data_IF_212477988809
#
_entry.id   IF_212477988809
#
_cell.length_a   1.000
_cell.length_b   1.000
_cell.length_c   1.000
_cell.angle_alpha   90.00
_cell.angle_beta   90.00
_cell.angle_gamma   90.00
#
_symmetry.space_group_name_H-M   'P 1'
#
loop_
_entity.id
_entity.type
_entity.pdbx_description
1 polymer ?
#
# COMPACT_ATOMS: atom_id res chain seq x y z
N UNK A 1 -44.12 26.68 -51.19
CA UNK A 1 -44.56 26.33 -49.65
C UNK A 1 -43.25 25.03 -49.84
N UNK A 2 -43.16 25.83 -48.53
CA UNK A 2 -42.97 24.29 -47.41
C UNK A 2 -42.16 23.82 -47.18
N UNK A 3 -40.96 23.04 -46.43
CA UNK A 3 -40.83 23.59 -45.18
C UNK A 3 -39.31 23.03 -44.87
N UNK A 4 -39.09 23.98 -44.23
CA UNK A 4 -37.70 23.86 -43.50
C UNK A 4 -37.73 22.75 -42.39
N UNK A 5 -36.65 21.64 -42.00
CA UNK A 5 -36.79 20.78 -40.94
C UNK A 5 -35.78 21.18 -40.32
N UNK A 6 -35.83 22.29 -39.63
CA UNK A 6 -34.89 23.02 -38.48
C UNK A 6 -34.95 21.77 -37.40
N UNK A 7 -33.35 21.06 -37.51
CA UNK A 7 -32.77 20.34 -36.10
C UNK A 7 -33.05 20.98 -35.19
N UNK A 8 -33.89 20.23 -34.57
CA UNK A 8 -34.14 21.32 -32.68
C UNK A 8 -33.08 21.56 -31.93
N UNK A 9 -31.99 22.22 -31.45
CA UNK A 9 -30.78 22.65 -31.11
C UNK A 9 -31.17 22.20 -29.34
N UNK A 10 -32.23 21.87 -29.08
CA UNK A 10 -32.53 22.39 -27.79
C UNK A 10 -32.35 20.81 -27.20
N UNK A 11 -32.74 19.80 -28.25
CA UNK A 11 -32.16 18.62 -27.76
C UNK A 11 -30.38 17.70 -27.29
N UNK A 12 -30.06 18.50 -28.38
CA UNK A 12 -28.41 18.27 -28.13
C UNK A 12 -27.93 19.21 -26.51
N UNK A 13 -28.67 20.08 -26.22
CA UNK A 13 -27.42 21.01 -25.02
C UNK A 13 -28.47 20.54 -23.21
N UNK A 14 -29.58 19.98 -23.76
CA UNK A 14 -29.95 19.07 -22.63
C UNK A 14 -29.06 17.56 -22.50
N UNK A 15 -28.72 16.94 -23.33
CA UNK A 15 -27.53 15.33 -23.02
C UNK A 15 -26.43 15.85 -22.74
N UNK A 16 -25.88 17.22 -23.21
CA UNK A 16 -24.53 17.13 -23.30
C UNK A 16 -24.18 17.31 -21.58
N UNK A 17 -25.13 18.48 -21.38
CA UNK A 17 -25.31 19.57 -19.96
C UNK A 17 -25.12 17.92 -18.44
N UNK A 18 -26.31 17.29 -18.94
CA UNK A 18 -26.32 15.55 -18.46
C UNK A 18 -25.06 14.83 -18.43
N UNK A 19 -24.24 15.06 -19.27
CA UNK A 19 -22.99 13.92 -19.54
C UNK A 19 -21.93 15.24 -19.05
N UNK A 20 -21.69 16.23 -18.91
CA UNK A 20 -21.07 17.11 -17.76
C UNK A 20 -21.54 17.05 -16.49
N UNK A 21 -22.55 17.18 -15.94
CA UNK A 21 -22.80 17.15 -14.52
C UNK A 21 -22.77 15.69 -13.72
N UNK A 22 -22.68 14.41 -14.87
CA UNK A 22 -22.30 13.10 -13.99
C UNK A 22 -20.66 12.96 -14.20
N UNK A 23 -20.25 13.57 -15.32
CA UNK A 23 -18.49 13.35 -14.91
C UNK A 23 -17.98 14.17 -13.63
N UNK A 24 -18.71 15.17 -13.52
CA UNK A 24 -18.83 16.19 -12.26
C UNK A 24 -18.78 15.23 -11.15
N UNK A 25 -20.24 15.07 -10.63
CA UNK A 25 -20.51 13.91 -9.69
C UNK A 25 -19.29 13.01 -9.71
N UNK A 26 -18.83 12.34 -10.59
CA UNK A 26 -17.66 10.98 -10.42
C UNK A 26 -16.40 11.61 -10.05
N UNK A 27 -15.85 12.84 -10.52
CA UNK A 27 -14.85 13.51 -9.92
C UNK A 27 -14.98 13.86 -8.67
N UNK A 28 -15.58 14.30 -8.14
CA UNK A 28 -16.28 14.61 -6.68
C UNK A 28 -16.03 13.27 -5.73
N UNK A 29 -16.78 12.07 -6.38
CA UNK A 29 -17.03 11.43 -5.75
C UNK A 29 -15.79 10.07 -5.69
N UNK A 30 -14.83 10.31 -6.65
CA UNK A 30 -13.23 10.02 -6.92
C UNK A 30 -12.16 11.06 -6.02
N UNK A 31 -12.48 12.00 -5.45
CA UNK A 31 -11.77 12.91 -4.83
C UNK A 31 -12.30 12.61 -3.55
N UNK A 32 -13.25 12.34 -3.20
CA UNK A 32 -14.47 11.78 -1.46
C UNK A 32 -13.42 10.50 -1.57
N UNK A 33 -13.42 9.55 -2.50
CA UNK A 33 -12.82 7.88 -2.23
C UNK A 33 -11.08 8.14 -2.04
N UNK A 34 -10.28 9.14 -3.00
CA UNK A 34 -9.17 9.08 -2.71
C UNK A 34 -8.61 9.72 -1.24
N UNK A 35 -9.43 10.75 -0.71
CA UNK A 35 -9.43 10.88 0.58
C UNK A 35 -9.18 10.10 1.97
N UNK A 36 -10.24 9.25 1.15
CA UNK A 36 -10.33 8.11 2.44
C UNK A 36 -9.47 7.02 2.44
N UNK A 37 -8.50 6.86 0.86
CA UNK A 37 -7.93 6.06 0.95
C UNK A 37 -6.42 6.63 1.70
N UNK A 38 -6.92 7.65 1.72
CA UNK A 38 -4.62 8.07 2.12
C UNK A 38 -5.52 8.02 4.04
N UNK A 39 -6.14 8.23 4.65
CA UNK A 39 -6.68 8.44 5.93
C UNK A 39 -6.54 6.33 6.26
N UNK A 40 -5.15 6.47 7.26
CA UNK A 40 -5.35 5.11 7.82
C UNK A 40 -4.78 5.00 9.63
N UNK A 41 -5.44 5.99 10.32
CA UNK A 41 -5.51 6.09 11.90
C UNK A 41 -6.51 6.08 11.86
N UNK A 42 -7.69 6.30 11.21
CA UNK A 42 -9.38 6.41 11.52
C UNK A 42 -9.80 6.19 12.97
N UNK A 43 -10.31 6.53 13.84
CA UNK A 43 -10.58 6.42 15.54
C UNK A 43 -11.54 4.93 15.52
N UNK A 44 -12.21 4.17 14.20
CA UNK A 44 -13.09 3.61 14.25
C UNK A 44 -12.55 2.24 14.73
N UNK A 45 -10.95 2.01 14.42
CA UNK A 45 -9.98 1.04 14.98
C UNK A 45 -10.61 0.60 16.67
N UNK A 46 -10.90 1.63 17.45
CA UNK A 46 -11.44 1.56 18.97
C UNK A 46 -12.63 0.88 18.64
N UNK A 47 -13.45 0.66 17.96
CA UNK A 47 -14.35 -0.07 18.29
C UNK A 47 -14.41 -1.39 17.01
N UNK A 48 -14.01 -1.37 16.15
CA UNK A 48 -14.25 -2.71 15.26
C UNK A 48 -12.46 -3.21 15.40
N UNK A 49 -11.66 -3.14 15.66
CA UNK A 49 -10.10 -3.07 15.49
C UNK A 49 -9.62 -2.47 14.24
N UNK A 50 -8.39 -3.69 13.80
CA UNK A 50 -7.44 -2.42 12.82
C UNK A 50 -8.00 -2.62 11.86
N UNK A 51 -9.08 -3.25 11.44
CA UNK A 51 -9.73 -3.05 10.18
C UNK A 51 -10.73 -1.71 10.13
N UNK A 52 -10.74 -1.16 11.05
CA UNK A 52 -11.04 0.43 11.30
C UNK A 52 -10.50 1.47 11.45
N UNK A 53 -8.91 1.13 11.21
CA UNK A 53 -7.90 2.53 10.78
C UNK A 53 -8.18 3.10 9.80
N UNK A 54 -8.64 2.50 8.66
CA UNK A 54 -9.42 3.25 7.03
C UNK A 54 -10.68 2.82 7.34
N UNK A 55 -11.18 4.55 6.82
CA UNK A 55 -12.41 4.88 6.31
C UNK A 55 -13.35 4.03 5.21
N UNK A 56 -12.29 3.21 4.71
CA UNK A 56 -12.82 2.17 3.23
C UNK A 56 -13.55 1.17 3.98
N UNK A 57 -13.23 0.66 4.69
CA UNK A 57 -14.44 -0.60 5.41
C UNK A 57 -15.53 0.06 5.47
N UNK A 58 -15.98 1.43 6.07
CA UNK A 58 -17.58 1.85 5.77
C UNK A 58 -18.31 1.98 4.06
N UNK A 59 -17.54 1.78 3.07
CA UNK A 59 -17.82 1.52 1.73
C UNK A 59 -18.07 0.31 1.55
N UNK A 60 -17.60 -1.05 1.99
CA UNK A 60 -17.82 -2.05 1.80
C UNK A 60 -19.25 -2.84 1.01
N UNK A 61 -20.44 -2.01 1.79
CA UNK A 61 -21.73 -2.11 1.30
C UNK A 61 -21.93 -1.65 -0.15
N UNK A 62 -21.38 -0.92 -0.67
CA UNK A 62 -21.69 0.09 -1.94
C UNK A 62 -20.58 -0.61 -2.56
N UNK A 63 -19.18 -1.42 -2.38
CA UNK A 63 -18.79 -2.16 -3.05
C UNK A 63 -19.76 -3.67 -3.69
N UNK A 64 -19.76 -3.87 -2.34
CA UNK A 64 -20.83 -5.15 -2.70
C UNK A 64 -22.12 -4.69 -3.28
N UNK A 65 -23.32 -4.03 -3.18
CA UNK A 65 -23.50 -3.78 -4.30
C UNK A 65 -22.86 -3.30 -5.77
N UNK A 66 -22.28 -2.63 -6.11
CA UNK A 66 -21.78 -2.23 -7.40
C UNK A 66 -21.55 -3.75 -7.56
N UNK A 67 -20.78 -4.92 -7.20
CA UNK A 67 -20.36 -6.12 -7.60
C UNK A 67 -21.75 -6.94 -7.76
N UNK A 68 -22.90 -6.94 -7.65
CA UNK A 68 -24.19 -7.05 -7.20
C UNK A 68 -25.15 -6.67 -8.59
N UNK A 69 -24.76 -5.15 -8.83
CA UNK A 69 -25.21 -4.98 -9.95
C UNK A 69 -24.54 -5.22 -11.17
N UNK A 70 -22.97 -5.24 -11.14
CA UNK A 70 -22.06 -6.17 -12.48
C UNK A 70 -22.45 -7.14 -12.54
N UNK A 71 -22.73 -8.56 -11.41
CA UNK A 71 -22.83 -9.60 -11.97
C UNK A 71 -24.69 -9.42 -12.50
N UNK A 72 -25.65 -8.85 -11.72
CA UNK A 72 -27.07 -8.81 -12.49
C UNK A 72 -26.97 -8.30 -13.99
N UNK A 73 -25.89 -7.38 -14.41
CA UNK A 73 -25.55 -6.97 -15.82
C UNK A 73 -25.18 -8.33 -16.95
N UNK A 74 -24.05 -8.90 -16.19
CA UNK A 74 -23.13 -9.53 -17.27
C UNK A 74 -23.74 -10.64 -16.77
N UNK A 75 -23.93 -11.00 -15.67
CA UNK A 75 -24.53 -12.72 -15.46
C UNK A 75 -23.38 -13.46 -15.26
N UNK A 76 -21.76 -12.84 -15.05
CA UNK A 76 -20.98 -14.21 -14.89
C UNK A 76 -19.81 -13.04 -13.45
N UNK A 77 -19.26 -13.28 -13.33
CA UNK A 77 -18.09 -12.44 -12.36
C UNK A 77 -16.84 -12.28 -13.32
N UNK A 78 -17.12 -10.75 -14.20
CA UNK A 78 -15.75 -10.67 -14.58
C UNK A 78 -14.38 -9.84 -13.86
N UNK A 79 -13.28 -10.89 -14.60
CA UNK A 79 -12.09 -10.57 -13.80
C UNK A 79 -11.45 -9.35 -15.05
N UNK A 80 -11.76 -8.18 -15.14
CA UNK A 80 -11.11 -7.25 -15.72
C UNK A 80 -9.43 -6.60 -16.04
N UNK A 81 -8.62 -7.53 -15.13
CA UNK A 81 -7.46 -7.50 -15.17
C UNK A 81 -6.76 -8.93 -14.36
N UNK A 82 -5.36 -9.07 -14.29
CA UNK A 82 -4.82 -9.92 -14.10
C UNK A 82 -4.40 -9.89 -12.64
N UNK A 83 -4.24 -8.96 -12.33
CA UNK A 83 -3.97 -8.16 -10.82
C UNK A 83 -5.59 -8.99 -9.81
N UNK A 84 -6.32 -8.34 -10.63
CA UNK A 84 -7.63 -9.33 -9.79
C UNK A 84 -7.86 -10.40 -9.68
N UNK A 85 -7.39 -11.06 -11.17
CA UNK A 85 -7.08 -12.25 -11.00
C UNK A 85 -6.60 -13.03 -9.79
N UNK A 86 -5.08 -12.79 -9.68
CA UNK A 86 -4.24 -13.12 -9.10
C UNK A 86 -4.48 -12.96 -6.94
N UNK A 87 -5.02 -12.09 -6.85
CA UNK A 87 -5.53 -11.58 -5.87
C UNK A 87 -7.22 -12.41 -5.83
N UNK A 88 -7.93 -12.80 -6.39
CA UNK A 88 -9.12 -13.12 -6.78
C UNK A 88 -8.33 -15.35 -5.81
N UNK A 89 -7.43 -15.47 -7.04
CA UNK A 89 -6.94 -16.95 -6.28
C UNK A 89 -6.06 -16.88 -5.24
N UNK A 90 -5.83 -15.99 -4.71
CA UNK A 90 -4.64 -16.02 -3.37
C UNK A 90 -5.71 -15.81 -2.37
N UNK A 91 -6.69 -14.74 -2.20
CA UNK A 91 -8.26 -15.27 -1.17
C UNK A 91 -8.80 -16.65 -1.35
N UNK A 92 -8.82 -17.96 -2.61
CA UNK A 92 -9.49 -18.72 -2.53
C UNK A 92 -8.52 -19.71 -1.94
N UNK A 93 -7.10 -19.92 -2.08
CA UNK A 93 -5.97 -20.44 -1.72
C UNK A 93 -6.03 -20.25 -0.36
N UNK A 94 -5.76 -19.06 0.31
CA UNK A 94 -5.71 -18.66 1.85
C UNK A 94 -7.39 -19.15 2.90
N UNK A 95 -8.19 -19.13 1.70
CA UNK A 95 -9.36 -19.51 2.44
C UNK A 95 -9.42 -21.22 2.73
N UNK A 96 -8.97 -21.79 2.15
CA UNK A 96 -8.79 -23.11 1.97
C UNK A 96 -7.70 -23.64 3.06
N UNK A 97 -6.38 -22.62 3.05
CA UNK A 97 -5.43 -23.04 3.79
C UNK A 97 -6.03 -22.98 5.43
N UNK A 98 -6.58 -21.45 5.49
CA UNK A 98 -7.54 -21.24 6.89
C UNK A 98 -8.29 -22.27 7.72
N UNK A 99 -9.23 -22.75 6.52
CA UNK A 99 -10.17 -24.15 6.77
C UNK A 99 -9.10 -25.19 7.56
N UNK A 100 -8.50 -25.54 6.45
CA UNK A 100 -7.58 -26.57 7.04
C UNK A 100 -6.95 -26.51 8.46
N UNK A 101 -6.00 -25.40 8.69
CA UNK A 101 -5.15 -25.08 9.88
C UNK A 101 -6.16 -25.01 10.66
N UNK A 102 -7.31 -24.48 10.85
CA UNK A 102 -8.30 -24.66 11.83
C UNK A 102 -8.56 -25.81 12.15
N UNK A 103 -8.81 -26.53 11.62
CA UNK A 103 -9.41 -27.73 11.57
C UNK A 103 -8.50 -28.46 12.67
N UNK A 104 -7.22 -28.35 11.98
CA UNK A 104 -6.14 -29.10 12.60
C UNK A 104 -6.03 -28.49 14.19
N UNK A 105 -6.25 -27.11 14.58
CA UNK A 105 -6.07 -26.64 15.94
C UNK A 105 -6.98 -27.26 16.40
N UNK A 106 -8.79 -27.42 15.74
CA UNK A 106 -9.61 -27.72 16.90
C UNK A 106 -9.72 -29.42 17.40
N UNK A 107 -8.73 -29.91 16.11
CA UNK A 107 -8.48 -31.47 16.49
C UNK A 107 -7.66 -31.42 17.69
N UNK A 108 -6.68 -30.53 18.04
CA UNK A 108 -5.89 -30.46 18.85
C UNK A 108 -6.16 -29.91 20.46
N UNK A 109 -7.55 -29.49 20.49
CA UNK A 109 -8.45 -28.90 21.01
C UNK A 109 -8.36 -27.44 21.72
N UNK A 110 -7.53 -26.99 20.59
CA UNK A 110 -6.96 -25.45 20.52
C UNK A 110 -8.39 -24.69 20.04
N UNK A 111 -9.13 -24.00 20.56
CA UNK A 111 -10.06 -23.04 20.26
C UNK A 111 -10.01 -21.40 19.69
N UNK A 112 -8.97 -21.12 20.62
CA UNK A 112 -8.83 -19.51 20.95
C UNK A 112 -7.69 -19.86 21.34
N UNK A 113 -6.90 -18.09 21.26
CA UNK A 113 -5.69 -17.81 21.45
C UNK A 113 -6.11 -16.32 22.39
N UNK A 114 -5.62 -16.80 23.55
CA UNK A 114 -6.18 -15.34 24.43
C UNK A 114 -7.60 -15.06 24.53
N UNK A 115 -7.69 -13.80 24.40
CA UNK A 115 -9.39 -13.64 24.25
C UNK A 115 -9.88 -14.06 22.95
N UNK A 116 -9.16 -13.86 21.99
CA UNK A 116 -9.33 -14.16 20.72
C UNK A 116 -10.15 -15.67 20.02
N UNK A 117 -11.17 -15.39 19.77
CA UNK A 117 -11.21 -16.92 19.34
C UNK A 117 -10.87 -17.46 17.43
N UNK A 118 -10.34 -18.01 17.13
CA UNK A 118 -9.39 -18.61 16.04
C UNK A 118 -10.44 -18.37 14.86
N UNK A 119 -11.16 -18.94 14.83
CA UNK A 119 -11.89 -18.85 13.64
C UNK A 119 -13.08 -17.35 13.33
N UNK A 120 -12.86 -16.48 14.61
CA UNK A 120 -13.50 -15.40 14.07
C UNK A 120 -12.48 -14.42 13.89
N UNK A 121 -11.07 -14.96 13.95
CA UNK A 121 -9.48 -14.36 13.43
C UNK A 121 -9.52 -14.09 12.12
N UNK A 122 -9.91 -15.51 12.08
CA UNK A 122 -9.65 -15.52 10.35
C UNK A 122 -10.48 -15.25 9.85
N UNK A 123 -11.48 -15.75 10.03
CA UNK A 123 -12.58 -14.65 9.21
C UNK A 123 -12.48 -13.12 9.29
N UNK A 124 -12.05 -12.52 10.23
CA UNK A 124 -11.73 -11.20 10.21
C UNK A 124 -10.68 -10.64 9.16
N UNK A 125 -9.48 -11.45 9.22
CA UNK A 125 -8.13 -11.42 8.71
C UNK A 125 -8.45 -11.68 6.70
N UNK A 126 -9.39 -12.28 6.55
CA UNK A 126 -9.57 -12.88 4.81
C UNK A 126 -10.44 -11.89 4.66
N UNK A 127 -11.07 -10.82 5.71
CA UNK A 127 -12.24 -9.96 5.37
C UNK A 127 -11.36 -8.72 4.71
N UNK A 128 -10.21 -8.63 5.42
CA UNK A 128 -9.64 -7.59 4.73
C UNK A 128 -8.78 -7.93 2.80
N UNK A 129 -8.74 -9.44 2.79
CA UNK A 129 -8.52 -9.68 1.18
C UNK A 129 -9.51 -9.36 0.40
N UNK A 130 -10.75 -9.94 0.87
CA UNK A 130 -11.69 -9.29 -0.07
C UNK A 130 -12.03 -7.63 -0.12
N UNK A 131 -11.53 -6.73 0.91
CA UNK A 131 -11.88 -5.50 0.93
C UNK A 131 -11.13 -5.01 -0.11
N UNK A 132 -9.74 -5.97 -0.10
CA UNK A 132 -8.70 -5.08 -1.33
C UNK A 132 -9.22 -5.37 -2.07
N UNK A 133 -9.74 -6.61 -2.80
CA UNK A 133 -10.08 -7.02 -4.04
C UNK A 133 -11.35 -6.21 -4.57
N UNK A 134 -11.78 -5.79 -3.71
CA UNK A 134 -13.44 -4.98 -4.20
C UNK A 134 -12.89 -3.70 -3.83
N UNK A 135 -12.07 -3.10 -3.27
CA UNK A 135 -11.51 -1.83 -3.94
C UNK A 135 -10.51 -1.75 -4.82
N UNK A 136 -9.73 -2.71 -5.64
CA UNK A 136 -9.12 -2.47 -6.62
C UNK A 136 -10.09 -2.49 -7.39
N UNK A 137 -11.36 -3.17 -7.91
CA UNK A 137 -12.28 -3.26 -8.97
C UNK A 137 -13.22 -1.97 -8.91
N UNK A 138 -13.34 -1.50 -7.77
CA UNK A 138 -14.02 -0.21 -7.91
C UNK A 138 -13.28 0.91 -8.30
N UNK A 139 -11.93 1.15 -7.85
CA UNK A 139 -11.29 1.90 -8.34
C UNK A 139 -11.11 1.72 -10.19
N UNK A 140 -10.96 0.81 -10.49
CA UNK A 140 -10.66 0.77 -11.66
C UNK A 140 -11.84 0.53 -12.71
N UNK A 141 -13.24 0.36 -11.75
CA UNK A 141 -14.54 1.04 -12.87
C UNK A 141 -14.96 2.48 -12.51
N UNK A 142 -13.99 2.96 -11.72
CA UNK A 142 -14.42 4.69 -11.32
C UNK A 142 -13.70 5.28 -12.71
N UNK A 143 -12.74 4.74 -12.39
CA UNK A 143 -11.34 5.47 -13.52
C UNK A 143 -11.75 4.71 -15.22
N UNK A 144 -12.61 4.17 -15.16
CA UNK A 144 -13.22 3.36 -16.75
C UNK A 144 -14.03 4.56 -16.73
N UNK A 145 -15.32 4.86 -16.19
CA UNK A 145 -15.99 5.77 -16.21
C UNK A 145 -15.51 7.38 -16.52
N UNK A 146 -14.77 7.78 -15.97
CA UNK A 146 -13.84 9.55 -16.49
C UNK A 146 -13.17 9.14 -17.70
N UNK A 147 -14.21 9.97 -18.46
CA UNK A 147 -13.80 10.43 -19.58
C UNK A 147 -12.43 10.94 -19.89
N UNK A 148 -12.30 11.97 -19.24
CA UNK A 148 -11.03 13.01 -19.64
C UNK A 148 -9.88 12.61 -18.59
N UNK A 149 -8.39 12.57 -18.89
CA UNK A 149 -7.81 12.40 -18.54
C UNK A 149 -7.15 13.70 -17.53
N UNK A 150 -7.57 15.00 -18.39
CA UNK A 150 -7.35 16.73 -17.39
C UNK A 150 -8.06 16.28 -15.88
N UNK A 151 -9.58 15.44 -16.04
CA UNK A 151 -10.12 15.75 -14.97
C UNK A 151 -9.73 14.81 -14.12
N UNK A 152 -9.28 13.39 -14.65
CA UNK A 152 -8.63 12.80 -13.44
C UNK A 152 -7.57 12.97 -12.83
N UNK A 153 -6.72 13.96 -13.53
CA UNK A 153 -5.52 14.59 -13.16
C UNK A 153 -5.72 15.91 -11.84
N UNK A 154 -7.07 16.52 -12.42
CA UNK A 154 -7.63 17.43 -11.29
C UNK A 154 -8.04 16.94 -9.83
N UNK A 155 -8.65 15.41 -9.90
CA UNK A 155 -8.75 14.83 -8.68
C UNK A 155 -7.72 14.72 -8.08
N UNK A 156 -6.61 13.92 -8.78
CA UNK A 156 -5.24 13.75 -8.28
C UNK A 156 -4.46 15.05 -7.46
N UNK A 157 -4.61 16.40 -7.97
CA UNK A 157 -4.44 17.79 -8.00
C UNK A 157 -4.75 18.01 -7.09
N UNK A 158 -6.37 17.98 -6.48
CA UNK A 158 -7.03 18.20 -5.35
C UNK A 158 -6.72 17.46 -4.15
N UNK A 159 -6.54 16.05 -3.97
CA UNK A 159 -5.55 15.51 -3.07
C UNK A 159 -4.74 15.74 -2.57
N UNK A 160 -3.62 15.83 -3.48
CA UNK A 160 -2.10 16.41 -3.18
C UNK A 160 -2.38 17.36 -2.67
N UNK A 161 -2.95 18.32 -3.21
CA UNK A 161 -3.19 20.12 -2.52
C UNK A 161 -3.80 19.49 -1.17
N UNK A 162 -4.49 18.94 -0.75
CA UNK A 162 -4.85 18.41 0.48
C UNK A 162 -4.17 18.07 1.40
N UNK A 163 -3.40 16.98 1.07
CA UNK A 163 -2.18 16.52 1.29
C UNK A 163 -1.11 17.71 1.93
N UNK A 164 -0.63 18.44 0.91
CA UNK A 164 -0.04 19.98 1.89
C UNK A 164 -0.32 20.27 2.74
N UNK A 165 -1.82 21.11 2.59
CA UNK A 165 -2.68 21.92 3.49
C UNK A 165 -2.39 21.14 4.49
N UNK A 166 -3.03 19.43 5.12
CA UNK A 166 -2.85 18.93 6.49
C UNK A 166 -1.29 18.89 6.73
N UNK A 167 -0.33 18.74 6.43
CA UNK A 167 0.91 18.68 7.01
C UNK A 167 1.21 20.43 7.34
N UNK A 168 1.23 21.30 6.50
CA UNK A 168 1.59 22.63 7.01
C UNK A 168 0.67 22.82 8.43
N UNK A 169 -0.65 22.87 8.77
CA UNK A 169 -1.75 22.44 9.83
C UNK A 169 -0.96 21.80 10.44
N UNK A 170 -0.32 20.77 10.51
CA UNK A 170 0.17 19.73 11.44
C UNK A 170 1.16 20.14 11.93
N UNK A 171 2.50 20.57 11.28
CA UNK A 171 3.36 21.36 11.81
C UNK A 171 3.35 22.83 12.22
N UNK A 172 2.51 23.13 12.05
CA UNK A 172 2.03 24.12 13.05
C UNK A 172 1.43 24.27 14.37
N UNK A 173 0.45 23.09 14.78
CA UNK A 173 -0.12 22.73 15.48
C UNK A 173 0.60 21.17 16.61
N UNK A 174 2.04 21.14 15.88
CA UNK A 174 2.66 20.12 16.90
C UNK A 174 2.84 20.15 18.35
N UNK A 175 2.73 19.72 19.53
CA UNK A 175 2.86 18.40 18.97
C UNK A 175 0.95 17.69 19.42
N UNK A 176 0.37 18.11 19.29
CA UNK A 176 -0.81 17.73 19.45
C UNK A 176 -2.10 18.00 18.49
N UNK A 177 -1.70 18.06 17.42
CA UNK A 177 -2.26 18.03 15.92
C UNK A 177 -3.09 17.06 15.69
N UNK A 178 -4.35 17.37 15.24
CA UNK A 178 -5.50 16.82 14.66
C UNK A 178 -5.97 15.34 15.56
N UNK A 179 -5.84 15.70 16.97
CA UNK A 179 -5.96 14.37 18.13
C UNK A 179 -7.08 13.76 17.35
N UNK A 180 -8.01 14.28 17.37
CA UNK A 180 -9.63 14.16 17.14
C UNK A 180 -9.34 13.32 15.83
N UNK A 181 -8.62 13.83 14.45
CA UNK A 181 -8.54 12.31 13.67
C UNK A 181 -7.90 11.35 13.25
N UNK A 182 -6.94 11.09 15.07
CA UNK A 182 -6.45 10.26 14.97
C UNK A 182 -6.69 9.02 16.25
N UNK A 183 -6.25 7.97 15.92
CA UNK A 183 -7.35 6.54 16.84
C UNK A 183 -7.11 7.01 18.44
N UNK A 184 -5.30 8.03 18.71
CA UNK A 184 -4.80 7.99 19.92
C UNK A 184 -4.87 9.25 20.44
N UNK A 185 -4.80 9.79 21.49
CA UNK A 185 -4.41 11.52 21.87
C UNK A 185 -3.02 11.73 22.41
N UNK A 186 -2.18 10.93 21.98
CA UNK A 186 -0.83 11.08 22.65
C UNK A 186 -0.37 11.94 21.52
N UNK A 187 0.43 12.79 22.50
CA UNK A 187 1.59 14.13 21.68
C UNK A 187 2.33 13.00 20.99
N UNK A 188 2.78 13.89 19.73
CA UNK A 188 3.88 13.17 18.45
C UNK A 188 4.32 14.48 18.30
N UNK A 189 5.60 13.97 17.67
CA UNK A 189 7.22 14.78 17.58
C UNK A 189 7.74 14.73 15.91
N UNK A 190 6.72 14.14 15.41
CA UNK A 190 6.74 13.70 13.80
C UNK A 190 5.73 13.89 12.90
N UNK A 191 5.98 14.28 11.86
CA UNK A 191 4.66 14.67 10.56
C UNK A 191 4.32 12.94 10.20
N UNK A 192 3.19 13.04 10.14
CA UNK A 192 2.60 11.69 10.42
C UNK A 192 0.98 11.39 9.29
N UNK A 193 0.65 13.35 9.30
CA UNK A 193 -0.32 13.60 8.31
C UNK A 193 -1.74 12.63 9.17
N UNK A 194 -2.66 12.10 8.28
CA UNK A 194 -3.78 11.37 8.19
C UNK A 194 -2.79 9.73 8.46
N UNK A 195 -2.33 9.47 9.19
CA UNK A 195 -1.29 7.97 9.28
C UNK A 195 -1.18 7.75 10.89
N UNK A 196 -0.67 6.57 11.23
CA UNK A 196 -0.44 6.52 12.85
C UNK A 196 1.40 6.35 12.74
N UNK A 197 1.59 6.37 11.66
CA UNK A 197 3.50 6.43 11.99
C UNK A 197 3.91 7.29 10.36
N UNK A 198 5.05 8.05 10.57
CA UNK A 198 5.77 8.97 9.66
C UNK A 198 6.09 7.98 8.18
N UNK A 199 6.13 6.55 8.66
CA UNK A 199 6.92 5.83 7.40
C UNK A 199 5.77 5.67 6.61
N UNK A 200 4.33 5.51 7.32
CA UNK A 200 3.36 5.24 6.77
C UNK A 200 3.14 6.03 5.56
N UNK A 201 2.85 7.29 6.06
CA UNK A 201 2.79 8.92 5.18
C UNK A 201 3.87 8.75 3.86
N UNK A 202 4.88 8.14 3.83
CA UNK A 202 5.91 8.31 2.84
C UNK A 202 5.69 7.28 1.60
N UNK A 203 4.79 5.86 2.02
CA UNK A 203 4.12 5.83 0.63
C UNK A 203 3.25 6.30 -0.02
N UNK A 204 1.94 7.36 0.78
CA UNK A 204 1.15 8.17 0.47
C UNK A 204 1.57 8.98 -1.02
N UNK A 205 2.41 9.84 -0.18
CA UNK A 205 3.20 11.05 -0.56
C UNK A 205 3.64 10.18 -2.32
N UNK A 206 4.66 9.15 -2.34
CA UNK A 206 5.06 8.65 -3.16
C UNK A 206 3.88 8.62 -4.01
N UNK A 207 3.38 7.65 -4.13
CA UNK A 207 2.44 7.07 -4.56
C UNK A 207 0.87 8.45 -5.40
N UNK A 208 0.80 8.95 -4.67
CA UNK A 208 -0.21 10.31 -4.99
C UNK A 208 0.66 11.10 -5.72
N UNK A 209 2.44 11.34 -5.15
CA UNK A 209 2.63 12.47 -6.56
C UNK A 209 3.21 11.96 -7.63
N UNK A 210 3.84 10.74 -7.77
CA UNK A 210 3.84 9.81 -9.36
C UNK A 210 3.16 9.88 -9.82
N UNK A 211 1.01 9.15 -9.33
CA UNK A 211 0.43 9.16 -10.31
C UNK A 211 0.16 10.76 -10.78
N UNK A 212 0.01 11.64 -10.38
CA UNK A 212 0.01 13.05 -10.47
C UNK A 212 0.59 13.57 -11.31
N UNK A 213 2.43 13.27 -11.50
CA UNK A 213 3.02 13.83 -12.28
C UNK A 213 2.88 13.20 -13.93
N UNK A 214 2.79 11.56 -13.41
CA UNK A 214 2.22 10.66 -14.79
C UNK A 214 0.75 11.19 -15.38
N UNK A 215 0.18 11.73 -15.17
CA UNK A 215 -1.09 12.14 -15.82
C UNK A 215 -0.61 13.85 -16.59
N UNK A 216 0.01 14.32 -15.97
CA UNK A 216 0.89 15.73 -16.79
C UNK A 216 0.91 15.42 -17.76
N UNK A 217 1.01 14.15 -18.62
CA UNK A 217 1.64 14.33 -19.82
C UNK A 217 0.70 14.49 -21.05
N UNK A 218 -1.06 14.50 -20.36
CA UNK A 218 -2.01 15.35 -21.02
C UNK A 218 -2.25 16.49 -20.97
N UNK A 219 -1.90 17.62 -20.20
CA UNK A 219 -1.47 18.86 -20.50
C UNK A 219 -1.02 19.94 -21.14
N UNK A 220 -0.98 20.98 -21.42
CA UNK A 220 0.16 21.79 -21.44
C UNK A 220 1.34 21.58 -21.53
N UNK A 221 2.03 22.40 -22.30
CA UNK A 221 3.76 22.19 -21.46
C UNK A 221 4.20 23.19 -20.23
N UNK A 222 3.21 24.35 -20.25
CA UNK A 222 3.38 25.23 -19.01
C UNK A 222 2.98 24.47 -17.71
N UNK A 223 1.57 24.10 -18.34
CA UNK A 223 0.85 23.38 -16.61
C UNK A 223 1.45 22.01 -16.06
N UNK A 224 1.95 21.34 -17.32
CA UNK A 224 2.77 20.05 -17.13
C UNK A 224 3.75 20.53 -15.92
N UNK A 225 4.86 21.80 -16.35
CA UNK A 225 5.90 22.30 -16.19
C UNK A 225 5.71 22.66 -14.36
N UNK A 226 4.64 23.29 -14.31
CA UNK A 226 3.62 23.96 -13.01
C UNK A 226 3.92 22.35 -12.13
N UNK A 227 2.56 21.37 -12.76
CA UNK A 227 2.39 20.32 -11.76
C UNK A 227 3.59 19.60 -11.19
N UNK A 228 4.70 19.40 -12.10
CA UNK A 228 5.88 18.92 -11.91
C UNK A 228 6.76 19.02 -10.55
N UNK A 229 7.21 20.90 -11.08
CA UNK A 229 7.52 21.88 -9.98
C UNK A 229 6.92 21.61 -8.73
N UNK A 230 5.12 21.89 -8.44
CA UNK A 230 4.47 21.43 -7.28
C UNK A 230 4.78 20.02 -7.09
N UNK A 231 4.44 19.15 -7.34
CA UNK A 231 4.78 17.77 -6.79
C UNK A 231 6.71 17.42 -6.73
N UNK A 232 7.66 18.08 -7.05
CA UNK A 232 8.82 17.85 -6.53
C UNK A 232 9.27 18.73 -5.27
N UNK A 233 8.42 19.92 -5.18
CA UNK A 233 8.36 20.90 -4.36
C UNK A 233 7.61 20.23 -2.74
N UNK A 234 6.45 19.96 -2.88
CA UNK A 234 5.67 18.51 -2.34
C UNK A 234 6.66 17.58 -1.29
N UNK A 235 6.97 17.18 -2.53
CA UNK A 235 7.81 15.89 -1.99
C UNK A 235 9.07 16.11 -0.93
N UNK A 236 9.85 17.11 -1.21
CA UNK A 236 11.46 17.63 -1.10
C UNK A 236 10.80 18.14 0.53
N UNK A 237 9.76 18.53 0.42
CA UNK A 237 9.39 19.45 1.88
C UNK A 237 9.23 18.06 2.63
N UNK A 238 8.08 17.26 2.01
CA UNK A 238 7.95 15.96 2.65
C UNK A 238 9.60 15.29 3.42
N UNK A 239 10.01 15.08 2.49
CA UNK A 239 11.40 14.42 3.11
C UNK A 239 12.09 15.30 3.99
N UNK A 240 12.33 16.50 3.93
CA UNK A 240 12.93 17.28 5.36
C UNK A 240 12.78 17.24 6.54
N UNK A 241 11.45 16.76 6.56
CA UNK A 241 10.51 17.22 7.53
C UNK A 241 10.12 15.35 8.34
N UNK A 242 9.85 14.60 7.57
CA UNK A 242 9.83 12.82 7.85
C UNK A 242 9.98 12.49 8.94
N UNK A 243 11.53 12.49 9.56
CA UNK A 243 12.39 11.85 10.30
C UNK A 243 12.45 10.46 10.08
N UNK A 244 11.80 9.78 8.97
CA UNK A 244 11.59 8.37 8.76
C UNK A 244 12.61 7.40 8.63
N UNK A 245 13.86 7.16 9.07
CA UNK A 245 14.85 6.56 8.62
C UNK A 245 14.22 5.26 7.48
N UNK A 246 13.73 4.49 7.40
CA UNK A 246 12.71 3.32 6.73
C UNK A 246 12.97 3.99 5.32
N UNK A 247 11.95 5.32 5.53
CA UNK A 247 11.10 6.03 4.46
C UNK A 247 12.66 6.56 3.58
N UNK A 248 14.02 7.14 4.53
CA UNK A 248 15.26 7.55 3.74
C UNK A 248 15.68 6.26 2.68
N UNK A 249 15.54 5.32 3.58
CA UNK A 249 16.93 4.25 3.06
C UNK A 249 16.07 3.47 1.51
N UNK A 250 14.52 3.41 1.77
CA UNK A 250 13.43 2.82 0.40
C UNK A 250 13.76 3.55 -0.29
N UNK A 251 13.68 5.09 -0.16
CA UNK A 251 13.95 6.07 -1.60
C UNK A 251 15.03 6.07 -1.74
N UNK A 252 16.24 5.64 -1.25
CA UNK A 252 17.24 5.94 -1.94
C UNK A 252 17.75 4.72 -2.87
N UNK A 253 17.11 3.52 -2.13
CA UNK A 253 17.33 2.15 -3.06
C UNK A 253 16.71 2.27 -4.24
N UNK A 254 15.48 2.63 -3.73
CA UNK A 254 14.29 3.02 -5.39
C UNK A 254 15.07 3.96 -6.35
N UNK A 255 15.81 4.78 -5.72
CA UNK A 255 16.93 6.04 -6.74
C UNK A 255 17.46 4.95 -7.29
N UNK A 256 18.11 4.25 -6.70
CA UNK A 256 19.80 3.81 -7.18
C UNK A 256 19.06 3.15 -8.24
N UNK A 257 18.07 1.51 -8.23
CA UNK A 257 17.26 0.87 -8.69
C UNK A 257 16.94 1.07 -10.20
N UNK A 258 16.24 2.54 -10.38
CA UNK A 258 15.48 3.67 -11.05
C UNK A 258 16.47 3.75 -12.20
N UNK A 259 17.83 4.63 -11.47
CA UNK A 259 19.04 5.08 -12.49
C UNK A 259 19.55 3.61 -13.23
N UNK A 260 20.00 2.89 -12.44
CA UNK A 260 20.25 1.38 -13.30
C UNK A 260 19.52 1.40 -14.57
N UNK A 261 18.35 1.66 -14.30
CA UNK A 261 17.23 0.85 -15.47
C UNK A 261 17.20 1.66 -16.77
N UNK A 262 16.89 2.73 -16.50
CA UNK A 262 16.68 4.53 -16.98
C UNK A 262 17.64 4.97 -17.76
N UNK A 263 19.10 5.07 -16.88
CA UNK A 263 19.93 6.12 -17.02
C UNK A 263 20.88 4.84 -18.26
N UNK A 264 21.45 5.16 -19.57
CA UNK A 264 22.30 5.15 -20.17
C UNK A 264 24.00 5.06 -19.50
N UNK A 265 24.41 4.11 -18.89
CA UNK A 265 25.47 3.98 -18.12
C UNK A 265 26.91 4.59 -19.03
N UNK A 266 26.75 4.52 -20.14
CA UNK A 266 28.05 4.01 -21.32
C UNK A 266 28.26 5.79 -21.33
N UNK A 267 27.08 6.87 -20.84
CA UNK A 267 27.50 8.40 -20.74
C UNK A 267 27.87 8.60 -19.58
N UNK A 268 29.54 9.19 -19.72
CA UNK A 268 30.15 9.62 -18.25
C UNK A 268 29.68 10.62 -17.52
N UNK A 269 28.37 11.78 -18.17
CA UNK A 269 27.49 12.73 -17.21
C UNK A 269 26.81 11.81 -16.59
N UNK A 270 26.23 10.41 -16.69
CA UNK A 270 25.15 9.59 -16.00
C UNK A 270 25.91 8.99 -14.90
N UNK A 271 27.25 8.53 -15.29
CA UNK A 271 27.99 7.24 -15.02
C UNK A 271 28.09 8.54 -13.08
N UNK A 272 29.01 9.42 -13.50
CA UNK A 272 29.24 10.50 -12.45
C UNK A 272 28.19 10.78 -11.90
N UNK A 273 26.63 11.19 -12.60
CA UNK A 273 25.80 11.59 -11.50
C UNK A 273 24.91 10.70 -10.54
N UNK A 274 25.08 9.05 -11.05
CA UNK A 274 24.90 7.99 -9.93
C UNK A 274 25.90 7.70 -8.94
N UNK A 275 27.72 7.86 -9.33
CA UNK A 275 28.14 8.05 -8.23
C UNK A 275 28.16 9.93 -7.20
N UNK A 276 27.98 10.80 -7.86
CA UNK A 276 27.77 11.92 -7.29
C UNK A 276 25.99 11.73 -6.17
N UNK A 277 25.36 11.00 -6.85
CA UNK A 277 24.05 10.72 -5.58
C UNK A 277 24.55 9.53 -4.98
N UNK A 278 25.53 8.72 -4.85
CA UNK A 278 25.75 7.67 -4.00
C UNK A 278 26.84 8.01 -2.97
N UNK A 279 27.89 8.90 -3.26
CA UNK A 279 28.85 9.72 -2.45
C UNK A 279 27.89 10.65 -1.99
N UNK A 280 26.74 11.74 -2.21
CA UNK A 280 25.88 12.72 -1.55
C UNK A 280 25.63 11.97 -0.68
N UNK A 281 24.92 10.74 -0.72
CA UNK A 281 23.99 9.67 0.38
C UNK A 281 25.41 9.37 1.20
N UNK A 282 26.48 8.76 0.81
CA UNK A 282 27.37 8.30 1.72
C UNK A 282 27.55 9.65 2.71
N UNK A 283 27.93 10.84 2.55
CA UNK A 283 28.28 12.06 2.85
C UNK A 283 26.88 12.24 3.46
N UNK A 284 25.58 12.19 3.33
CA UNK A 284 24.86 12.51 3.89
C UNK A 284 24.41 11.02 5.46
N UNK A 285 24.53 9.92 5.39
CA UNK A 285 24.64 9.02 6.26
C UNK A 285 25.87 9.08 6.93
N UNK A 286 27.21 9.40 6.88
CA UNK A 286 28.33 9.59 7.41
C UNK A 286 28.61 10.99 8.44
N UNK A 287 27.72 12.50 7.72
CA UNK A 287 27.89 13.33 8.44
C UNK A 287 26.54 13.17 9.42
N UNK A 288 25.64 12.39 9.24
CA UNK A 288 24.64 12.52 9.85
C UNK A 288 24.73 11.31 10.62
N UNK A 289 25.90 10.42 10.57
CA UNK A 289 26.07 9.55 11.69
C UNK A 289 26.22 9.32 12.82
N UNK A 290 27.14 10.30 12.93
CA UNK A 290 27.25 10.76 14.79
C UNK A 290 26.28 10.59 15.49
N UNK A 291 24.88 11.32 14.83
CA UNK A 291 23.88 10.64 15.22
C UNK A 291 23.21 9.13 14.69
N UNK A 292 23.50 8.83 13.58
CA UNK A 292 22.61 7.45 13.21
C UNK A 292 23.36 6.14 14.16
N UNK A 293 24.76 6.34 14.33
CA UNK A 293 25.47 5.03 15.01
C UNK A 293 24.95 5.44 16.09
N UNK A 294 24.87 6.91 17.24
CA UNK A 294 24.37 6.80 18.47
C UNK A 294 23.27 6.22 18.23
N UNK A 295 22.47 7.04 17.50
CA UNK A 295 21.18 6.28 17.65
C UNK A 295 20.72 4.33 17.36
N UNK A 296 21.80 4.00 16.54
CA UNK A 296 22.02 2.67 16.21
C UNK A 296 22.34 1.91 17.43
N UNK A 297 23.56 2.45 18.18
CA UNK A 297 23.77 1.54 19.02
C UNK A 297 22.79 2.18 20.86
N UNK A 298 21.81 3.44 20.25
CA UNK A 298 20.88 3.79 21.71
C UNK A 298 19.81 2.61 20.80
N UNK A 299 19.39 2.30 19.59
CA UNK A 299 18.25 1.59 19.25
C UNK A 299 18.76 0.15 19.68
N UNK A 300 19.72 -0.11 19.62
CA UNK A 300 20.34 -1.52 20.33
C UNK A 300 20.52 -1.75 21.75
N UNK A 301 21.06 -0.65 22.55
CA UNK A 301 21.15 -0.96 23.64
C UNK A 301 19.50 -0.09 24.61
N UNK A 302 18.38 0.48 23.77
CA UNK A 302 17.63 0.89 24.02
C UNK A 302 16.14 0.55 23.61
N UNK A 303 16.57 -1.27 22.65
CA UNK A 303 15.92 -2.26 22.90
C UNK A 303 14.27 -1.55 21.75
N UNK A 304 14.82 -0.96 20.68
CA UNK A 304 14.15 -0.63 19.54
C UNK A 304 13.42 -0.84 18.36
N UNK A 305 12.50 -0.55 17.68
CA UNK A 305 11.68 -1.29 16.67
C UNK A 305 11.99 -2.04 15.64
N UNK A 306 13.15 -2.02 15.42
CA UNK A 306 14.57 -2.70 14.31
C UNK A 306 14.48 -3.86 14.67
N UNK A 307 14.77 -4.09 16.05
CA UNK A 307 15.10 -5.63 16.40
C UNK A 307 13.42 -6.45 16.39
N UNK A 308 12.73 -5.74 16.87
CA UNK A 308 11.00 -6.54 16.60
C UNK A 308 10.51 -6.55 15.65
N UNK A 309 11.00 -5.69 14.40
CA UNK A 309 10.70 -6.40 13.09
C UNK A 309 11.37 -7.27 12.48
N UNK A 310 12.86 -7.18 12.76
CA UNK A 310 13.51 -8.67 12.48
C UNK A 310 13.71 -9.76 12.96
N UNK A 311 13.21 -10.16 14.52
CA UNK A 311 12.44 -11.13 15.23
C UNK A 311 11.11 -11.25 14.31
N UNK A 312 10.24 -10.47 14.28
CA UNK A 312 8.77 -10.95 13.83
C UNK A 312 8.68 -11.57 12.05
N UNK A 313 9.86 -11.15 11.48
CA UNK A 313 10.48 -11.70 10.15
C UNK A 313 10.47 -13.16 10.47
N UNK A 314 11.59 -13.65 11.17
CA UNK A 314 12.58 -14.15 12.16
C UNK A 314 11.52 -15.77 12.32
N UNK A 315 10.35 -14.87 12.91
CA UNK A 315 9.48 -15.99 13.43
C UNK A 315 8.39 -16.34 11.89
N UNK A 316 8.12 -15.69 11.29
CA UNK A 316 7.56 -15.83 9.73
C UNK A 316 8.14 -16.57 8.54
N UNK A 317 9.30 -16.90 8.81
CA UNK A 317 10.61 -17.84 8.16
C UNK A 317 10.39 -18.81 8.96
N UNK A 318 10.29 -19.01 10.25
CA UNK A 318 10.69 -20.54 10.94
C UNK A 318 9.04 -21.13 10.58
N UNK A 319 8.18 -20.17 11.07
CA UNK A 319 6.85 -20.63 10.32
C UNK A 319 6.62 -21.75 9.58
N UNK A 320 6.92 -20.23 7.80
CA UNK A 320 7.12 -21.08 6.45
C UNK A 320 8.07 -22.62 6.79
N UNK A 321 9.27 -22.42 7.00
CA UNK A 321 9.77 -23.79 6.95
C UNK A 321 9.03 -24.76 7.88
N UNK A 322 8.93 -24.86 8.85
CA UNK A 322 7.69 -25.77 8.84
C UNK A 322 6.36 -26.36 8.24
N UNK A 323 5.98 -25.35 7.71
CA UNK A 323 4.51 -25.09 7.32
C UNK A 323 4.84 -24.53 5.82
N UNK A 324 5.16 -25.19 4.86
CA UNK A 324 5.75 -24.37 3.41
C UNK A 324 4.22 -24.06 2.72
N UNK A 325 3.20 -24.42 3.32
CA UNK A 325 2.08 -24.09 2.53
C UNK A 325 1.34 -22.89 3.57
N UNK A 326 2.21 -22.15 4.17
CA UNK A 326 1.59 -21.38 5.36
C UNK A 326 0.18 -22.15 6.28
N UNK A 327 0.06 -21.25 7.44
CA UNK A 327 -0.67 -21.43 8.15
C UNK A 327 -2.48 -20.54 8.32
N UNK A 328 -2.49 -20.43 7.50
CA UNK A 328 -3.67 -19.68 7.29
C UNK A 328 -3.79 -18.33 7.81
N UNK A 329 -5.31 -17.69 7.68
CA UNK A 329 -5.50 -16.33 8.59
C UNK A 329 -5.68 -16.20 9.96
N UNK A 330 -6.18 -17.67 10.42
CA UNK A 330 -6.55 -17.82 12.09
C UNK A 330 -5.39 -18.30 12.96
N UNK A 331 -5.18 -19.62 12.05
CA UNK A 331 -4.17 -20.15 13.49
C UNK A 331 -2.60 -19.33 13.65
N UNK A 332 -2.29 -18.64 12.55
CA UNK A 332 -0.77 -17.84 12.90
C UNK A 332 -0.87 -17.23 13.92
N UNK A 333 -1.61 -16.83 14.93
CA UNK A 333 -1.78 -16.57 16.11
C UNK A 333 -0.57 -17.63 17.30
N UNK A 334 -1.12 -18.79 16.86
CA UNK A 334 -0.32 -20.00 17.79
C UNK A 334 1.14 -20.52 17.21
N UNK A 335 0.86 -20.00 16.03
CA UNK A 335 2.52 -20.68 15.52
C UNK A 335 3.54 -19.25 15.48
N UNK A 336 2.87 -18.69 15.78
CA UNK A 336 3.68 -16.99 15.99
C UNK A 336 3.87 -17.25 17.30
N UNK A 337 3.38 -17.47 18.51
CA UNK A 337 3.41 -17.11 19.83
C UNK A 337 4.55 -18.82 19.83
N UNK A 338 4.66 -19.66 19.42
CA UNK A 338 5.12 -21.10 19.09
C UNK A 338 6.53 -21.04 18.78
N UNK A 339 6.94 -19.87 17.75
CA UNK A 339 8.43 -19.42 17.58
C UNK A 339 8.86 -18.36 17.92
N UNK A 340 8.20 -17.72 18.79
CA UNK A 340 8.59 -16.27 19.45
C UNK A 340 10.41 -16.72 20.14
N UNK A 341 10.04 -17.99 21.01
CA UNK A 341 11.10 -18.20 21.57
C UNK A 341 12.83 -18.81 20.96
N UNK A 342 12.14 -19.55 19.84
CA UNK A 342 13.02 -19.58 18.73
C UNK A 342 13.65 -18.59 17.85
N UNK A 343 13.11 -17.82 17.36
CA UNK A 343 13.39 -16.54 17.10
C UNK A 343 14.35 -15.42 17.71
N UNK A 344 13.86 -15.27 18.83
CA UNK A 344 14.99 -14.81 20.32
C UNK A 344 16.08 -15.96 20.20
N UNK A 345 16.40 -16.75 20.66
CA UNK A 345 17.46 -18.02 20.58
C UNK A 345 18.27 -17.73 19.49
N UNK A 346 17.78 -17.30 17.87
CA UNK A 346 18.16 -17.72 16.48
C UNK A 346 19.32 -16.08 16.84
N UNK A 347 18.49 -14.86 16.82
CA UNK A 347 18.83 -13.52 17.32
C UNK A 347 20.27 -13.14 18.15
N UNK A 348 19.69 -13.80 18.85
CA UNK A 348 20.37 -13.77 20.41
C UNK A 348 22.20 -14.52 19.43
N UNK A 349 21.88 -15.42 18.93
CA UNK A 349 23.12 -16.19 18.60
C UNK A 349 23.74 -15.33 17.41
N UNK A 350 22.45 -14.88 15.81
CA UNK A 350 23.44 -13.62 15.34
C UNK A 350 24.08 -12.60 15.96
N UNK A 351 23.37 -11.82 16.59
CA UNK A 351 23.96 -10.84 17.46
C UNK A 351 25.52 -10.69 18.13
N UNK A 352 25.85 -12.29 18.64
CA UNK A 352 26.84 -12.48 19.25
C UNK A 352 27.70 -12.66 18.87
N UNK A 353 27.79 -13.70 17.66
CA UNK A 353 28.57 -13.86 16.94
C UNK A 353 28.85 -12.79 15.69
N UNK A 354 28.08 -11.94 15.15
CA UNK A 354 28.49 -11.07 14.61
C UNK A 354 28.90 -9.63 15.14
N UNK A 355 28.42 -8.98 16.70
CA UNK A 355 28.74 -8.17 16.72
C UNK A 355 29.18 -8.43 18.41
N UNK A 356 29.47 -9.45 18.91
CA UNK A 356 30.07 -10.00 20.04
C UNK A 356 29.19 -9.19 21.21
N UNK A 357 27.88 -8.84 20.99
CA UNK A 357 26.52 -8.45 21.82
C UNK A 357 25.78 -9.92 23.13
N UNK A 358 26.14 -10.20 23.94
CA UNK A 358 25.74 -10.91 24.97
C UNK A 358 24.11 -10.83 25.65
N UNK A 359 23.88 -9.77 25.41
CA UNK A 359 22.34 -9.50 26.03
C UNK A 359 21.60 -8.89 25.34
N UNK A 360 20.59 -9.82 24.65
CA UNK A 360 19.46 -9.11 23.92
C UNK A 360 18.33 -8.69 24.31
N UNK A 361 17.60 -7.51 24.46
CA UNK A 361 16.39 -7.56 25.74
C UNK A 361 15.19 -7.76 24.66
N UNK A 362 15.03 -9.27 24.79
CA UNK A 362 13.34 -9.65 24.02
C UNK A 362 12.21 -9.08 24.61
N UNK A 363 12.25 -7.94 25.79
CA UNK A 363 11.22 -7.51 26.32
C UNK A 363 9.71 -7.32 25.45
N UNK A 364 10.05 -6.55 24.76
CA UNK A 364 9.21 -6.02 23.52
C UNK A 364 8.52 -7.33 22.14
N UNK A 365 9.20 -8.83 22.26
CA UNK A 365 9.27 -10.00 21.66
C UNK A 365 8.53 -10.88 22.50
N UNK A 366 9.28 -10.38 23.63
CA UNK A 366 8.22 -11.49 24.64
C UNK A 366 6.84 -11.27 25.42
N UNK A 367 6.67 -10.00 25.35
CA UNK A 367 5.70 -9.09 25.75
C UNK A 367 4.24 -9.39 24.32
N UNK A 368 4.79 -10.12 23.72
CA UNK A 368 3.73 -11.26 22.34
C UNK A 368 3.76 -12.48 22.79
N UNK A 369 4.52 -12.74 23.87
CA UNK A 369 4.00 -14.01 24.26
C UNK A 369 2.68 -14.00 25.00
N UNK A 370 1.19 -14.56 24.90
CA UNK A 370 0.42 -14.89 26.31
C UNK A 370 -0.51 -13.31 26.09
N UNK A 371 0.16 -12.63 25.12
CA UNK A 371 -0.59 -11.21 24.79
C UNK A 371 -1.80 -11.48 23.39
N UNK A 372 -2.38 -11.23 23.52
CA UNK A 372 -3.72 -11.05 22.23
C UNK A 372 -3.57 -9.91 21.52
N UNK A 373 -2.88 -8.81 22.15
CA UNK A 373 -2.76 -7.51 21.04
C UNK A 373 -1.04 -7.33 20.50
N UNK A 374 -1.69 -7.06 19.16
CA UNK A 374 -0.82 -6.73 18.37
C UNK A 374 0.22 -7.79 17.62
N UNK A 375 -0.33 -8.87 18.12
CA UNK A 375 0.23 -10.43 17.39
C UNK A 375 -0.05 -9.92 15.46
N UNK A 376 1.39 -9.67 15.01
CA UNK A 376 1.81 -9.87 13.47
C UNK A 376 2.67 -9.69 13.35
N UNK A 377 3.43 -10.17 11.91
CA UNK A 377 4.57 -9.48 11.75
C UNK A 377 4.59 -7.91 11.27
N UNK A 378 5.53 -7.41 11.17
CA UNK A 378 5.63 -6.01 11.14
C UNK A 378 6.33 -5.79 9.85
N UNK A 379 5.71 -6.61 8.77
CA UNK A 379 6.35 -6.16 7.45
C UNK A 379 5.30 -7.12 6.29
N UNK A 380 4.35 -6.24 5.60
CA UNK A 380 3.29 -7.01 5.08
C UNK A 380 4.00 -7.79 4.02
N UNK A 381 4.79 -8.27 3.30
CA UNK A 381 5.67 -9.01 2.81
C UNK A 381 5.67 -10.40 3.10
N UNK A 382 6.41 -10.44 4.81
CA UNK A 382 6.45 -11.60 5.56
C UNK A 382 5.20 -12.03 6.38
N UNK A 383 4.45 -11.41 6.75
CA UNK A 383 2.83 -11.63 7.45
C UNK A 383 2.51 -12.36 6.39
N UNK A 384 2.18 -11.84 4.87
CA UNK A 384 1.10 -12.94 4.13
C UNK A 384 2.26 -13.82 3.54
N UNK A 385 3.58 -13.93 3.66
CA UNK A 385 4.02 -15.66 3.73
C UNK A 385 3.94 -16.33 4.77
N UNK A 386 3.67 -15.76 6.24
CA UNK A 386 3.22 -16.80 7.09
C UNK A 386 1.94 -17.14 6.74
N UNK A 387 1.19 -16.52 6.72
CA UNK A 387 -0.71 -16.71 6.11
C UNK A 387 -0.28 -18.08 5.12
N UNK A 388 0.14 -17.53 3.92
CA UNK A 388 0.25 -18.74 2.58
C UNK A 388 1.57 -19.32 2.15
N UNK A 389 2.76 -19.13 2.82
CA UNK A 389 3.53 -19.77 2.43
C UNK A 389 4.68 -19.75 1.70
N UNK A 390 4.50 -20.36 0.62
CA UNK A 390 5.88 -20.44 -0.88
C UNK A 390 4.59 -20.00 -1.86
N UNK A 391 3.75 -20.43 -1.53
CA UNK A 391 2.31 -19.60 -2.33
C UNK A 391 2.16 -17.99 -2.39
N UNK A 392 2.52 -17.77 -0.55
CA UNK A 392 2.32 -16.26 -1.12
C UNK A 392 3.16 -15.49 -2.00
N UNK A 393 4.65 -16.16 -1.77
CA UNK A 393 5.83 -15.88 -2.43
C UNK A 393 5.59 -15.80 -3.78
N UNK A 394 4.80 -16.76 -4.46
CA UNK A 394 5.00 -17.09 -6.04
C UNK A 394 3.54 -15.78 -6.18
N UNK A 395 2.92 -15.70 -5.59
CA UNK A 395 1.68 -14.68 -5.90
C UNK A 395 2.44 -13.35 -5.82
N UNK A 396 3.28 -12.75 -4.73
CA UNK A 396 4.09 -11.40 -5.07
C UNK A 396 5.03 -10.93 -6.24
N UNK A 397 5.73 -12.39 -6.88
CA UNK A 397 6.35 -12.63 -7.71
C UNK A 397 5.76 -12.80 -8.86
N UNK A 398 4.31 -12.95 -9.32
CA UNK A 398 3.88 -13.06 -10.31
C UNK A 398 2.90 -11.37 -10.66
N UNK A 399 2.66 -10.98 -9.63
CA UNK A 399 2.05 -9.69 -9.53
C UNK A 399 2.97 -8.43 -9.35
N UNK A 400 4.33 -8.61 -8.80
CA UNK A 400 5.48 -7.71 -9.19
C UNK A 400 5.85 -7.62 -10.75
N UNK A 401 6.18 -9.17 -11.06
CA UNK A 401 6.47 -9.68 -12.59
C UNK A 401 5.76 -8.63 -13.65
N UNK A 402 3.82 -8.90 -13.40
CA UNK A 402 3.07 -8.19 -14.12
C UNK A 402 3.05 -6.89 -14.37
N UNK A 403 3.46 -6.34 -12.72
CA UNK A 403 2.92 -4.47 -12.60
C UNK A 403 4.75 -4.21 -13.99
N UNK A 404 5.54 -4.32 -13.09
CA UNK A 404 6.83 -4.26 -13.46
C UNK A 404 7.17 -4.23 -15.51
N UNK A 405 6.50 -4.96 -15.74
CA UNK A 405 6.48 -5.37 -17.32
C UNK A 405 5.55 -3.82 -17.52
N UNK A 406 4.47 -3.56 -17.14
CA UNK A 406 3.48 -2.42 -17.57
C UNK A 406 4.15 -1.23 -17.65
N UNK A 407 5.07 -1.22 -16.54
CA UNK A 407 5.55 0.38 -15.91
C UNK A 407 6.67 0.37 -17.32
N UNK A 408 7.53 -0.45 -17.68
CA UNK A 408 9.15 -0.35 -18.29
C UNK A 408 9.11 0.83 -19.25
N UNK A 409 7.73 1.40 -19.68
CA UNK A 409 7.93 2.67 -20.29
C UNK A 409 8.00 3.94 -19.45
N UNK A 410 7.70 4.06 -18.31
CA UNK A 410 7.46 5.29 -17.38
C UNK A 410 8.34 5.09 -16.16
N UNK A 411 9.04 5.89 -16.19
CA UNK A 411 10.13 6.10 -15.34
C UNK A 411 9.78 6.47 -13.89
N UNK A 412 8.43 7.20 -13.93
CA UNK A 412 7.62 7.97 -12.81
C UNK A 412 7.13 6.91 -11.87
N UNK A 413 6.23 5.87 -12.59
CA UNK A 413 5.40 4.78 -12.11
C UNK A 413 6.37 3.74 -11.53
N UNK A 414 7.80 3.55 -12.29
CA UNK A 414 8.27 2.61 -12.34
C UNK A 414 8.85 2.80 -10.80
N UNK A 415 9.53 4.21 -10.20
CA UNK A 415 9.90 4.67 -9.44
C UNK A 415 8.95 4.28 -8.33
N UNK A 416 7.85 4.49 -8.53
CA UNK A 416 6.31 4.13 -7.93
C UNK A 416 6.55 2.95 -7.29
N UNK A 417 6.45 2.17 -8.07
CA UNK A 417 6.34 0.79 -8.18
C UNK A 417 7.59 0.15 -7.12
N UNK A 418 8.70 0.37 -7.60
CA UNK A 418 9.88 -0.35 -6.89
C UNK A 418 9.79 0.42 -5.73
N UNK A 419 9.67 1.84 -5.21
CA UNK A 419 9.35 2.27 -3.93
C UNK A 419 8.65 1.46 -2.73
N UNK A 420 7.09 0.98 -3.57
CA UNK A 420 6.21 0.23 -2.84
C UNK A 420 6.91 -1.29 -2.77
N UNK A 421 7.52 -1.77 -3.45
CA UNK A 421 7.87 -3.07 -3.60
C UNK A 421 9.09 -3.46 -2.20
N UNK A 422 9.59 -2.30 -2.25
CA UNK A 422 10.79 -2.33 -0.90
C UNK A 422 10.02 -1.94 0.14
N UNK A 423 8.89 -0.83 0.31
CA UNK A 423 8.04 -0.90 1.63
C UNK A 423 7.48 -1.66 1.91
N UNK A 424 7.02 -2.56 1.17
CA UNK A 424 6.17 -3.90 1.70
C UNK A 424 7.58 -4.40 2.46
N UNK A 425 8.70 -4.57 2.54
CA UNK A 425 9.12 -5.46 3.49
C UNK A 425 9.80 -4.78 4.52
N UNK A 426 9.25 -3.59 5.42
CA UNK A 426 9.17 -2.81 5.95
C UNK A 426 7.57 -2.40 6.49
N UNK A 427 6.66 -2.66 6.13
CA UNK A 427 5.28 -1.74 6.33
C UNK A 427 4.27 -3.23 5.85
N UNK A 428 2.93 -3.13 7.23
CA UNK A 428 2.13 -3.63 6.77
C UNK A 428 1.16 -3.64 5.87
N UNK A 429 0.51 -4.30 5.19
CA UNK A 429 -0.49 -4.62 3.93
C UNK A 429 -1.98 -4.00 3.72
N UNK A 430 -2.42 -4.38 4.70
CA UNK A 430 -3.68 -5.02 4.74
C UNK A 430 -4.71 -3.58 5.46
N UNK A 431 -4.25 -2.66 5.40
CA UNK A 431 -4.68 -0.81 5.52
C UNK A 431 -4.17 0.04 4.37
N UNK A 432 -3.13 -0.80 3.81
CA UNK A 432 -2.26 0.29 2.96
C UNK A 432 -3.02 0.46 1.13
N UNK A 433 -4.08 0.52 1.43
CA UNK A 433 -5.52 1.43 0.20
C UNK A 433 -4.49 2.11 -0.93
N UNK A 434 -3.61 3.19 -0.77
CA UNK A 434 -2.51 3.63 -1.28
C UNK A 434 -1.70 2.74 -2.21
N UNK A 435 -1.62 1.57 -1.83
CA UNK A 435 -0.46 0.99 -2.81
C UNK A 435 -1.25 0.04 -3.72
N UNK A 436 -2.42 -0.73 -2.88
CA UNK A 436 -3.85 -1.11 -3.84
C UNK A 436 -4.32 -0.31 -5.17
N UNK A 437 -4.06 1.05 -4.83
CA UNK A 437 -4.04 2.09 -5.46
C UNK A 437 -3.40 2.51 -6.95
N UNK A 438 -2.22 2.28 -6.50
CA UNK A 438 -1.11 2.24 -7.50
C UNK A 438 -1.27 1.14 -8.69
N UNK A 439 -1.72 -0.11 -7.89
CA UNK A 439 -1.65 -1.17 -8.37
C UNK A 439 -2.78 -1.59 -9.45
N UNK A 440 -4.19 -1.07 -8.98
CA UNK A 440 -5.31 -1.08 -9.88
C UNK A 440 -5.16 0.59 -11.00
N UNK A 441 -4.30 1.80 -10.80
CA UNK A 441 -3.87 2.54 -11.93
C UNK A 441 -3.18 1.68 -12.71
N UNK A 442 -1.80 0.97 -12.38
CA UNK A 442 -0.96 0.66 -13.71
C UNK A 442 -1.92 -0.38 -14.45
N UNK A 443 -2.47 -1.38 -13.44
CA UNK A 443 -3.09 -2.57 -14.36
C UNK A 443 -4.25 -1.86 -15.60
N UNK A 444 -4.95 -0.81 -15.20
CA UNK A 444 -5.86 -0.73 -16.22
C UNK A 444 -5.31 0.47 -16.94
N UNK A 445 -4.48 1.39 -16.67
CA UNK A 445 -3.91 2.36 -17.70
C UNK A 445 -2.85 2.19 -18.97
N UNK A 446 -2.09 1.30 -18.40
CA UNK A 446 -1.33 0.48 -18.70
C UNK A 446 -1.17 -0.74 -19.50
N UNK A 447 -2.10 -1.28 -18.88
CA UNK A 447 -2.76 -2.94 -19.73
C UNK A 447 -3.02 -2.84 -20.88
N UNK A 448 -2.31 -2.17 -22.14
CA UNK A 448 -2.96 -2.20 -23.57
C UNK A 448 -2.83 -3.70 -23.59
N UNK A 449 -3.03 -4.99 -23.65
CA UNK A 449 -3.05 -5.93 -23.81
C UNK A 449 -4.27 -6.62 -23.32
N UNK A 450 -5.00 -6.27 -22.37
CA UNK A 450 -5.52 -7.01 -21.15
C UNK A 450 -7.69 -6.75 -22.15
N UNK A 451 -7.44 -5.44 -22.53
CA UNK A 451 -8.29 -5.20 -23.18
C UNK A 451 -8.87 -5.57 -24.44
N UNK A 452 -8.65 -5.88 -25.57
CA UNK A 452 -8.33 -7.14 -26.69
C UNK A 452 -8.64 -8.09 -26.31
N UNK A 453 -8.25 -8.74 -25.42
CA UNK A 453 -8.76 -10.22 -25.22
C UNK A 453 -10.10 -10.57 -24.57
N UNK A 454 -11.13 -9.31 -24.39
CA UNK A 454 -12.17 -9.64 -23.86
C UNK A 454 -13.35 -8.82 -24.79
N UNK A 455 -13.07 -8.27 -25.35
CA UNK A 455 -13.57 -7.46 -26.96
C UNK A 455 -13.40 -8.29 -27.92
N UNK A 456 -13.92 -9.64 -28.50
CA UNK A 456 -14.06 -9.96 -29.92
C UNK A 456 -14.51 -11.20 -29.86
N UNK A 457 -15.22 -11.97 -29.39
CA UNK A 457 -16.59 -13.19 -29.42
C UNK A 457 -17.76 -12.94 -29.26
N UNK A 458 -18.26 -13.00 -30.08
CA UNK A 458 -19.90 -12.93 -30.09
C UNK A 458 -20.56 -11.41 -30.05
N UNK A 459 -20.82 -10.39 -30.82
CA UNK A 459 -22.24 -10.91 -31.76
C UNK A 459 -21.72 -10.13 -33.14
N UNK A 460 -21.43 -10.86 -34.52
CA UNK A 460 -21.42 -10.27 -35.69
C UNK A 460 -23.63 -10.35 -36.03
N UNK A 461 -23.43 -9.16 -36.87
CA UNK A 461 -24.55 -8.57 -37.40
C UNK A 461 -25.33 -7.77 -36.82
#
# INVERSE_FOLDING_TARGET
MSQSLQSNPMIKGKSANKVEKEQVFLAIYLIILLVLTVYQDFPLVNMIGEIGRTPIIMLLPLFVFCEIGLLAKHKRVMHGSMLQKYIFGFILYLSLITIVYLLVQFLQGSYSFGSEGLMGKGIKVLIYFVLILLYIRHMQLVFSKIKSFKMLYGCFLAVVTFLVAIMILELISMPNAFTYLHSGNNPYWRVRMLTSESSTTGSIVVVYASIMVYLTKYLSKFARTISVIYAASFFLFYMFITGSKGFMIIILLTLVVTMVKFLDFRKKKNFILLIAVVLAMYMFITNFSAGLLSSFSNDIENYTSSYTRMGTIIIALITVFHNPLGVGTGAYLMYFDKYVNDSISMMSHFYYSMFGISQINAGELLQYSGSDKNLGVKSGFFQWVMFGGLFSVLFFYLMAKNLIIKVKSSSILFLALIFILFSMLLVSLEIKYEVWLLFAFISLFLGKNEFHTTNRSGVAK
#
